data_IF_548170330808
#
_entry.id   IF_548170330808
#
_cell.length_a   1.000
_cell.length_b   1.000
_cell.length_c   1.000
_cell.angle_alpha   90.00
_cell.angle_beta   90.00
_cell.angle_gamma   90.00
#
_symmetry.space_group_name_H-M   'P 1'
#
loop_
_entity.id
_entity.type
_entity.pdbx_description
1 polymer ?
#
# COMPACT_ATOMS: atom_id res chain seq x y z
N UNK A 1 9.43 27.30 -43.83
CA UNK A 1 10.14 25.91 -43.90
C UNK A 1 9.77 25.86 -42.27
N UNK A 2 8.88 25.04 -41.58
CA UNK A 2 8.73 24.63 -40.04
C UNK A 2 9.74 23.82 -39.39
N UNK A 3 10.38 24.20 -38.74
CA UNK A 3 11.32 23.54 -37.93
C UNK A 3 10.31 23.17 -36.64
N UNK A 4 9.78 21.64 -37.28
CA UNK A 4 9.37 20.95 -35.80
C UNK A 4 9.96 20.40 -34.85
N UNK A 5 10.50 21.15 -33.83
CA UNK A 5 10.90 20.72 -32.14
C UNK A 5 9.92 19.30 -31.70
N UNK A 6 10.84 18.63 -32.17
CA UNK A 6 9.72 17.65 -30.87
C UNK A 6 9.97 17.78 -29.66
N UNK A 7 9.30 17.46 -28.98
CA UNK A 7 9.58 17.94 -27.54
C UNK A 7 9.75 17.14 -26.49
N UNK A 8 11.00 16.44 -25.44
CA UNK A 8 11.30 15.75 -25.22
C UNK A 8 10.53 14.86 -24.17
N UNK A 9 10.18 13.66 -24.34
CA UNK A 9 9.60 12.54 -23.55
C UNK A 9 9.41 12.48 -22.24
N UNK A 10 8.29 13.19 -21.44
CA UNK A 10 8.02 13.22 -20.01
C UNK A 10 8.64 11.94 -19.22
N UNK A 11 9.74 11.66 -19.23
CA UNK A 11 10.10 10.66 -18.33
C UNK A 11 9.80 11.06 -17.49
N UNK A 12 9.31 10.53 -16.29
CA UNK A 12 9.06 11.29 -14.51
C UNK A 12 10.16 10.33 -14.06
N UNK A 13 11.38 10.21 -13.49
CA UNK A 13 12.20 9.77 -12.41
C UNK A 13 11.11 9.74 -10.87
N UNK A 14 10.54 9.06 -10.64
CA UNK A 14 10.06 9.03 -9.47
C UNK A 14 11.33 8.38 -8.16
N UNK A 15 12.37 9.23 -7.47
CA UNK A 15 13.73 8.65 -6.43
C UNK A 15 12.66 8.99 -5.21
N UNK A 16 12.52 7.94 -4.32
CA UNK A 16 12.29 8.41 -2.43
C UNK A 16 13.29 7.20 -2.10
N UNK A 17 13.63 8.38 -1.09
CA UNK A 17 15.03 8.38 -0.12
C UNK A 17 14.37 7.24 1.45
N UNK A 18 14.61 6.00 1.18
CA UNK A 18 14.15 5.05 2.16
C UNK A 18 15.21 5.02 3.40
N UNK A 19 14.69 5.24 4.53
CA UNK A 19 15.19 4.93 5.73
C UNK A 19 16.11 3.69 5.95
N UNK A 20 17.39 3.48 6.43
CA UNK A 20 17.85 2.36 6.68
C UNK A 20 17.70 1.76 8.11
N UNK A 21 16.57 0.62 8.43
CA UNK A 21 16.56 0.26 9.64
C UNK A 21 17.60 -0.53 10.25
N UNK A 22 18.61 -0.18 10.15
CA UNK A 22 19.91 -1.09 10.63
C UNK A 22 20.03 -0.59 11.91
N UNK A 23 19.76 -1.67 12.90
CA UNK A 23 20.73 -1.30 14.13
C UNK A 23 22.18 -1.53 14.07
N UNK A 24 22.86 -0.58 14.59
CA UNK A 24 23.97 -0.95 14.86
C UNK A 24 23.99 -2.30 15.89
N UNK A 25 24.59 -3.20 15.42
CA UNK A 25 25.19 -4.12 16.23
C UNK A 25 26.63 -4.44 15.62
N UNK A 26 27.51 -4.00 16.99
CA UNK A 26 28.83 -4.62 16.93
C UNK A 26 29.88 -3.84 16.14
N UNK A 27 31.02 -2.90 16.51
CA UNK A 27 32.07 -3.27 17.41
C UNK A 27 32.58 -2.35 18.10
N UNK A 28 32.90 -2.30 19.46
CA UNK A 28 33.95 -2.25 20.56
C UNK A 28 35.12 -2.37 19.81
N UNK A 29 36.05 -1.65 20.11
CA UNK A 29 37.69 -1.93 20.07
C UNK A 29 38.52 -0.99 19.37
N UNK A 30 38.72 -0.15 20.30
CA UNK A 30 40.47 0.25 20.00
C UNK A 30 41.61 0.90 18.89
N UNK A 31 41.77 2.29 19.11
CA UNK A 31 43.12 2.71 19.09
C UNK A 31 43.42 3.18 17.67
N UNK A 32 44.30 4.46 18.18
CA UNK A 32 44.85 5.57 17.22
C UNK A 32 45.79 5.62 16.24
N UNK A 33 45.76 6.49 15.69
CA UNK A 33 46.39 6.91 14.23
C UNK A 33 46.16 8.05 13.42
N UNK A 34 46.37 9.15 13.79
CA UNK A 34 46.56 10.15 12.73
C UNK A 34 47.15 10.08 11.92
N UNK A 35 45.52 10.28 11.18
CA UNK A 35 45.44 11.00 9.16
C UNK A 35 44.61 12.10 8.70
N UNK A 36 44.74 12.98 8.11
CA UNK A 36 43.81 14.16 7.84
C UNK A 36 43.17 13.26 6.52
N UNK A 37 41.63 12.92 6.64
CA UNK A 37 40.78 12.91 5.47
C UNK A 37 39.35 12.68 5.67
N UNK A 38 39.08 13.64 4.72
CA UNK A 38 37.66 14.61 4.85
C UNK A 38 36.28 13.45 5.20
N UNK A 39 35.84 13.62 5.89
CA UNK A 39 34.60 13.02 6.74
C UNK A 39 33.62 13.18 5.79
N UNK A 40 33.65 11.73 4.96
CA UNK A 40 32.16 11.33 4.08
C UNK A 40 31.69 10.85 5.53
N UNK A 41 30.68 11.65 6.14
CA UNK A 41 29.43 10.83 7.19
C UNK A 41 27.94 10.29 5.61
N UNK A 42 28.04 9.24 5.51
CA UNK A 42 27.66 8.67 4.37
C UNK A 42 26.37 8.25 5.26
N UNK A 43 25.37 9.19 4.91
CA UNK A 43 23.91 9.35 5.12
C UNK A 43 23.25 7.56 4.98
N UNK A 44 22.67 7.18 6.29
CA UNK A 44 21.62 6.38 6.35
C UNK A 44 20.48 5.92 5.45
N UNK A 45 20.31 6.53 4.33
CA UNK A 45 19.52 6.66 3.34
C UNK A 45 19.81 6.19 1.79
N UNK A 46 18.98 5.20 1.26
CA UNK A 46 19.28 4.24 0.69
C UNK A 46 17.79 4.52 -1.29
N UNK A 47 19.10 5.99 -2.05
CA UNK A 47 18.17 6.31 -2.62
C UNK A 47 17.84 4.99 -4.05
N UNK A 48 15.85 4.67 -3.60
CA UNK A 48 15.22 3.96 -4.33
C UNK A 48 14.93 4.65 -5.51
N UNK A 49 15.10 4.60 -7.26
CA UNK A 49 14.45 5.28 -8.29
C UNK A 49 13.77 4.86 -8.98
N UNK A 50 12.48 5.02 -9.33
CA UNK A 50 11.58 4.11 -10.62
C UNK A 50 11.89 4.88 -11.73
N UNK A 51 12.00 5.06 -13.16
CA UNK A 51 12.16 5.88 -14.11
C UNK A 51 10.53 5.04 -15.35
N UNK A 52 9.90 5.61 -15.38
CA UNK A 52 8.63 5.09 -16.07
C UNK A 52 7.63 6.45 -16.48
N UNK A 53 7.37 6.33 -17.86
CA UNK A 53 6.05 7.04 -18.61
C UNK A 53 4.99 6.82 -17.19
N UNK A 54 4.47 7.77 -16.22
CA UNK A 54 2.87 7.67 -15.68
C UNK A 54 1.65 7.98 -16.38
N UNK A 55 1.54 8.69 -17.51
CA UNK A 55 0.73 9.46 -17.81
C UNK A 55 -0.83 8.77 -18.46
N UNK A 56 -0.06 6.99 -18.57
CA UNK A 56 -1.80 6.47 -18.35
C UNK A 56 -1.79 5.47 -17.11
N UNK A 57 -0.73 5.77 -16.88
CA UNK A 57 -1.10 5.04 -14.78
C UNK A 57 -1.65 5.84 -14.07
N UNK A 58 -1.33 6.90 -14.15
CA UNK A 58 -2.37 8.09 -13.41
C UNK A 58 -4.38 7.97 -13.25
N UNK A 59 -4.75 7.08 -12.66
CA UNK A 59 -5.76 6.69 -12.24
C UNK A 59 -6.38 8.20 -12.14
N UNK A 60 -5.61 8.89 -11.54
CA UNK A 60 -6.80 10.15 -10.39
C UNK A 60 -7.14 11.39 -11.78
N UNK A 61 -6.55 11.40 -12.98
CA UNK A 61 -6.17 12.43 -13.84
C UNK A 61 -7.88 11.95 -15.01
N UNK A 62 -7.96 10.57 -14.89
CA UNK A 62 -9.12 9.87 -15.09
C UNK A 62 -10.12 10.41 -14.40
N UNK A 63 -10.23 10.53 -12.98
CA UNK A 63 -11.55 10.88 -12.53
C UNK A 63 -11.36 12.23 -12.18
N UNK A 64 -10.66 13.32 -12.84
CA UNK A 64 -10.82 14.49 -13.01
C UNK A 64 -11.34 14.76 -14.00
N UNK A 65 -11.43 14.45 -15.36
CA UNK A 65 -11.68 14.31 -16.58
C UNK A 65 -13.34 14.99 -17.02
N UNK A 66 -14.11 15.58 -16.82
CA UNK A 66 -15.36 16.27 -17.07
C UNK A 66 -14.63 17.00 -18.04
N UNK A 67 -14.84 16.97 -19.28
CA UNK A 67 -15.14 17.66 -20.80
C UNK A 67 -14.47 19.00 -20.36
N UNK A 68 -13.08 19.33 -19.51
CA UNK A 68 -12.94 20.55 -19.18
C UNK A 68 -11.24 20.30 -18.42
N UNK A 69 -10.28 19.87 -19.28
CA UNK A 69 -9.52 19.60 -18.65
C UNK A 69 -9.08 20.67 -17.83
N UNK A 70 -8.56 20.91 -16.35
CA UNK A 70 -7.40 21.35 -15.99
C UNK A 70 -6.50 20.31 -15.44
N UNK A 71 -5.51 21.27 -16.99
CA UNK A 71 -4.23 20.79 -16.91
C UNK A 71 -3.29 21.25 -15.46
N UNK A 72 -3.67 20.82 -14.57
CA UNK A 72 -3.11 21.08 -13.01
C UNK A 72 -1.84 20.45 -12.91
N UNK A 73 -0.48 21.68 -13.11
CA UNK A 73 0.61 21.25 -12.25
C UNK A 73 0.28 21.90 -11.20
N UNK A 74 -0.77 22.27 -10.41
CA UNK A 74 -0.83 22.76 -9.29
C UNK A 74 -1.23 22.08 -8.41
N UNK A 75 -0.23 21.22 -7.67
CA UNK A 75 -0.72 20.57 -6.52
C UNK A 75 -1.23 21.06 -5.20
N UNK A 76 -2.03 21.66 -5.11
CA UNK A 76 -3.01 23.07 -4.23
C UNK A 76 -4.08 22.32 -4.82
N UNK A 77 -4.76 22.82 -6.15
CA UNK A 77 -5.99 22.00 -6.07
C UNK A 77 -6.07 20.84 -6.95
N UNK A 78 -5.17 19.59 -6.81
CA UNK A 78 -5.36 18.48 -7.23
C UNK A 78 -5.73 18.04 -5.50
N UNK A 79 -4.91 18.62 -4.24
CA UNK A 79 -5.02 18.10 -3.51
C UNK A 79 -6.81 18.90 -2.68
N UNK A 80 -7.41 19.82 -3.06
CA UNK A 80 -8.96 20.27 -2.87
C UNK A 80 -9.50 19.69 -3.14
N UNK A 81 -9.15 18.48 -4.97
CA UNK A 81 -10.09 18.03 -5.38
C UNK A 81 -10.25 16.39 -4.83
N UNK A 82 -8.87 15.91 -4.17
CA UNK A 82 -8.81 14.72 -3.60
C UNK A 82 -9.70 14.86 -2.11
N UNK A 83 -9.48 15.67 -1.39
CA UNK A 83 -10.23 15.86 -0.28
C UNK A 83 -11.65 16.07 -0.58
N UNK A 84 -12.58 16.64 -1.62
CA UNK A 84 -13.93 16.59 -1.91
C UNK A 84 -14.33 15.39 -2.56
N UNK A 85 -13.01 14.95 -3.09
CA UNK A 85 -13.25 13.21 -3.43
C UNK A 85 -13.61 11.82 -2.83
N UNK A 86 -12.79 12.07 -2.01
CA UNK A 86 -12.59 11.16 -0.89
C UNK A 86 -13.83 11.70 0.25
N UNK A 87 -14.38 12.94 0.46
CA UNK A 87 -14.81 12.44 1.43
C UNK A 87 -16.64 12.43 0.71
N UNK A 88 -16.70 12.69 -0.33
CA UNK A 88 -18.00 12.22 -0.63
C UNK A 88 -17.87 10.96 -1.14
N UNK A 89 -16.86 10.15 -2.02
CA UNK A 89 -17.08 8.77 -2.33
C UNK A 89 -17.84 7.83 -1.00
N UNK A 90 -18.75 6.79 -1.57
CA UNK A 90 -19.20 6.21 -0.68
C UNK A 90 -19.22 4.44 -1.75
N UNK A 91 -19.46 3.59 -0.43
CA UNK A 91 -19.00 1.77 -1.11
C UNK A 91 -20.44 2.37 -2.42
N UNK A 92 -21.51 2.80 -2.11
CA UNK A 92 -22.70 2.63 -3.48
C UNK A 92 -22.05 3.25 -4.21
N UNK A 93 -21.16 3.89 -4.41
CA UNK A 93 -20.57 4.54 -6.09
C UNK A 93 -19.58 3.49 -6.25
N UNK A 94 -19.12 2.33 -6.09
CA UNK A 94 -18.10 1.14 -6.39
C UNK A 94 -19.31 0.74 -7.58
N UNK A 95 -18.57 0.64 -8.79
CA UNK A 95 -18.97 -0.37 -10.00
C UNK A 95 -19.72 -1.72 -9.56
N UNK A 96 -18.63 -2.19 -8.67
CA UNK A 96 -19.18 -4.03 -8.17
C UNK A 96 -20.16 -3.50 -7.26
N UNK A 97 -20.60 -3.07 -6.68
CA UNK A 97 -21.58 -2.42 -5.99
C UNK A 97 -23.41 -3.18 -6.01
N UNK A 98 -23.67 -3.19 -7.63
CA UNK A 98 -24.48 -4.06 -8.29
C UNK A 98 -25.10 -5.46 -8.30
N UNK A 99 -23.09 -5.73 -8.80
CA UNK A 99 -22.62 -7.18 -8.89
C UNK A 99 -22.51 -8.17 -7.64
N UNK A 100 -22.12 -7.32 -7.00
CA UNK A 100 -21.54 -7.81 -5.89
C UNK A 100 -22.51 -7.98 -4.21
N UNK A 101 -22.50 -8.95 -3.84
CA UNK A 101 -23.66 -8.73 -2.55
C UNK A 101 -22.49 -8.51 -1.30
N UNK A 102 -23.67 -7.65 -0.40
CA UNK A 102 -23.06 -7.02 0.51
C UNK A 102 -22.05 -5.84 0.73
N UNK A 103 -22.18 -5.31 1.83
CA UNK A 103 -20.65 -4.15 1.95
C UNK A 103 -19.52 -4.85 2.45
N UNK A 104 -18.06 -4.71 1.56
CA UNK A 104 -16.91 -4.81 1.61
C UNK A 104 -16.66 -5.35 2.96
N UNK A 105 -15.64 -5.73 3.52
CA UNK A 105 -15.39 -5.92 4.76
C UNK A 105 -16.47 -5.74 6.38
N UNK A 106 -17.21 -5.69 6.20
CA UNK A 106 -18.50 -5.11 6.96
C UNK A 106 -18.41 -6.19 8.15
N UNK A 107 -17.86 -7.50 8.19
CA UNK A 107 -17.46 -8.76 8.99
C UNK A 107 -16.32 -8.63 9.87
N UNK A 108 -15.60 -7.63 9.02
CA UNK A 108 -14.14 -8.25 9.37
C UNK A 108 -13.41 -7.80 11.18
N UNK A 109 -13.95 -8.74 11.78
CA UNK A 109 -13.76 -8.47 13.43
C UNK A 109 -12.55 -9.09 13.42
N UNK A 110 -11.96 -8.28 14.29
CA UNK A 110 -10.13 -8.60 14.77
C UNK A 110 -10.46 -9.43 15.99
N UNK A 111 -11.33 -9.04 17.00
CA UNK A 111 -11.55 -10.09 18.24
C UNK A 111 -11.71 -11.47 17.83
N UNK A 112 -10.77 -12.05 18.78
CA UNK A 112 -9.97 -13.09 18.85
C UNK A 112 -9.00 -13.54 17.69
N UNK A 113 -8.57 -12.63 17.02
CA UNK A 113 -7.33 -12.93 15.60
C UNK A 113 -6.45 -12.82 16.77
N UNK A 114 -5.46 -14.34 16.31
CA UNK A 114 -4.08 -13.95 17.11
C UNK A 114 -2.93 -14.03 16.08
N UNK A 115 -2.05 -13.75 16.45
CA UNK A 115 -0.74 -14.36 15.28
C UNK A 115 -1.07 -15.45 14.97
N UNK A 116 -0.56 -15.84 13.51
CA UNK A 116 -0.63 -16.88 12.78
C UNK A 116 0.48 -17.48 12.64
N UNK A 117 1.48 -18.62 13.26
CA UNK A 117 2.69 -18.82 12.81
C UNK A 117 2.58 -20.25 11.80
N UNK A 118 1.72 -20.99 12.05
CA UNK A 118 1.93 -22.15 11.19
C UNK A 118 0.57 -22.33 10.31
N UNK A 119 0.22 -23.25 9.19
CA UNK A 119 -0.51 -23.58 8.69
C UNK A 119 -1.83 -23.50 9.70
N UNK A 120 -2.95 -22.54 9.17
CA UNK A 120 -4.16 -22.66 10.18
C UNK A 120 -5.42 -23.33 9.81
N UNK A 121 -5.19 -24.64 10.58
CA UNK A 121 -6.18 -25.90 10.35
C UNK A 121 -7.72 -25.23 9.71
N UNK A 122 -7.93 -25.78 8.07
CA UNK A 122 -9.16 -25.71 7.92
C UNK A 122 -9.21 -24.63 6.50
N UNK A 123 -7.84 -24.93 5.76
CA UNK A 123 -7.66 -23.71 4.36
C UNK A 123 -7.65 -22.13 4.60
N UNK A 124 -6.94 -21.71 5.66
CA UNK A 124 -7.73 -20.53 6.52
C UNK A 124 -6.70 -19.70 6.54
N UNK A 125 -5.84 -19.06 5.90
CA UNK A 125 -4.54 -17.91 5.69
C UNK A 125 -3.36 -18.49 6.31
N UNK A 126 -2.33 -18.23 5.29
CA UNK A 126 -1.39 -18.93 5.73
C UNK A 126 -0.20 -18.35 5.03
N UNK A 127 0.91 -18.19 4.98
CA UNK A 127 1.97 -17.83 4.56
C UNK A 127 2.56 -18.36 3.30
N UNK A 128 3.19 -17.94 2.36
CA UNK A 128 3.77 -18.10 1.35
C UNK A 128 4.83 -19.04 1.47
N UNK A 129 4.91 -20.07 0.35
CA UNK A 129 5.73 -20.95 1.10
C UNK A 129 7.38 -21.12 1.75
N UNK A 130 8.26 -20.14 0.82
CA UNK A 130 9.62 -19.36 1.29
C UNK A 130 9.47 -18.85 2.45
N UNK A 131 8.40 -18.39 3.47
CA UNK A 131 8.02 -17.66 4.50
C UNK A 131 7.63 -18.33 5.25
N UNK A 132 7.06 -20.12 5.11
CA UNK A 132 6.59 -20.69 6.48
C UNK A 132 7.65 -20.85 7.48
N UNK A 133 6.77 -20.47 8.79
CA UNK A 133 7.90 -21.26 9.84
C UNK A 133 8.74 -20.00 10.51
N UNK A 134 8.74 -18.65 9.40
CA UNK A 134 10.26 -18.12 9.27
C UNK A 134 9.32 -16.34 10.17
N UNK A 135 8.13 -16.15 10.20
CA UNK A 135 7.25 -15.20 10.67
C UNK A 135 5.77 -15.31 10.74
N UNK A 136 5.06 -14.28 11.55
CA UNK A 136 3.98 -14.68 12.16
C UNK A 136 3.00 -13.79 10.90
N UNK A 137 1.54 -14.28 10.81
CA UNK A 137 0.74 -13.36 9.95
C UNK A 137 -0.14 -12.27 11.32
N UNK A 138 0.17 -11.16 11.34
CA UNK A 138 -0.37 -10.09 12.02
C UNK A 138 -1.81 -10.25 12.47
N UNK A 139 -2.71 -10.34 13.50
CA UNK A 139 -4.29 -10.03 13.61
C UNK A 139 -4.72 -8.76 12.58
N UNK A 140 -4.04 -7.64 12.28
CA UNK A 140 -4.58 -6.85 11.80
C UNK A 140 -4.15 -7.00 10.20
N UNK A 141 -3.55 -7.56 9.41
CA UNK A 141 -3.43 -8.09 8.06
C UNK A 141 -4.39 -9.18 7.97
N UNK A 142 -4.66 -9.88 8.54
CA UNK A 142 -6.06 -11.23 8.27
C UNK A 142 -7.11 -10.39 8.23
N UNK A 143 -8.01 -9.12 8.23
CA UNK A 143 -8.88 -8.87 8.37
C UNK A 143 -9.35 -7.14 7.58
N UNK A 144 -7.87 -7.32 7.09
CA UNK A 144 -7.58 -6.28 6.20
C UNK A 144 -8.29 -5.94 4.95
N UNK A 145 -9.23 -4.75 4.54
CA UNK A 145 -9.83 -4.53 3.62
C UNK A 145 -9.38 -4.00 2.16
N UNK A 146 -9.81 -5.05 0.89
CA UNK A 146 -9.53 -4.71 0.03
C UNK A 146 -10.57 -4.91 -0.69
N UNK A 147 -11.92 -4.07 -0.16
CA UNK A 147 -13.20 -3.83 -1.45
C UNK A 147 -13.64 -5.02 -1.84
N UNK A 148 -14.58 -5.22 -3.00
CA UNK A 148 -15.11 -6.55 -3.47
C UNK A 148 -14.12 -7.15 -4.64
N UNK A 149 -13.12 -6.10 -4.72
CA UNK A 149 -11.96 -6.86 -5.68
C UNK A 149 -11.59 -8.29 -6.33
N UNK A 150 -11.78 -9.18 -4.91
CA UNK A 150 -11.49 -10.52 -4.96
C UNK A 150 -13.11 -11.11 -5.12
N UNK A 151 -13.92 -10.63 -5.69
CA UNK A 151 -14.91 -11.19 -6.67
C UNK A 151 -15.72 -12.30 -6.75
N UNK A 152 -15.32 -13.23 -5.25
CA UNK A 152 -16.05 -14.14 -4.50
C UNK A 152 -17.22 -14.28 -4.25
N UNK A 153 -18.39 -12.99 -4.10
CA UNK A 153 -19.53 -12.58 -4.13
C UNK A 153 -19.96 -12.12 -5.31
N UNK A 154 -19.49 -11.38 -6.69
CA UNK A 154 -20.12 -11.06 -7.57
C UNK A 154 -20.44 -12.03 -8.46
N UNK A 155 -21.65 -11.67 -9.10
CA UNK A 155 -22.46 -11.98 -10.20
C UNK A 155 -21.68 -12.48 -11.46
N UNK A 156 -20.92 -11.19 -11.68
CA UNK A 156 -20.23 -11.18 -13.12
C UNK A 156 -18.51 -11.09 -12.18
N UNK A 157 -18.01 -11.36 -13.08
CA UNK A 157 -16.10 -11.42 -13.01
C UNK A 157 -15.62 -9.63 -12.80
N UNK A 158 -14.80 -9.28 -12.24
CA UNK A 158 -14.65 -7.91 -11.77
C UNK A 158 -14.28 -7.94 -12.96
N UNK A 159 -13.27 -8.56 -14.10
CA UNK A 159 -12.49 -8.09 -15.19
C UNK A 159 -13.54 -7.36 -16.11
N UNK A 160 -15.13 -7.84 -15.94
CA UNK A 160 -16.19 -7.43 -16.93
C UNK A 160 -16.60 -6.24 -16.63
N UNK A 161 -16.64 -5.54 -15.28
CA UNK A 161 -17.18 -4.65 -14.60
C UNK A 161 -16.42 -3.61 -14.39
N UNK A 162 -14.86 -3.97 -14.08
CA UNK A 162 -13.86 -2.51 -14.36
C UNK A 162 -12.98 -2.44 -15.77
N UNK A 163 -12.99 -1.51 -16.27
CA UNK A 163 -12.61 -1.48 -17.73
C UNK A 163 -11.55 -0.22 -17.79
N UNK A 164 -11.54 0.31 -16.95
CA UNK A 164 -10.56 1.54 -16.86
C UNK A 164 -9.68 1.57 -15.86
N UNK A 165 -8.61 2.30 -15.74
CA UNK A 165 -7.55 2.45 -14.72
C UNK A 165 -8.12 3.74 -13.82
N UNK A 166 -8.91 4.36 -13.89
CA UNK A 166 -9.65 5.40 -13.14
C UNK A 166 -10.76 4.07 -12.45
N UNK A 167 -11.70 3.64 -12.71
CA UNK A 167 -12.69 2.45 -12.49
C UNK A 167 -11.31 1.72 -11.27
N UNK A 168 -10.77 1.28 -11.63
CA UNK A 168 -9.21 -0.06 -10.78
C UNK A 168 -9.31 1.38 -9.80
N UNK A 169 -8.44 2.50 -9.28
CA UNK A 169 -8.43 3.59 -8.42
C UNK A 169 -9.25 3.80 -7.70
N UNK A 170 -10.88 4.06 -8.27
CA UNK A 170 -11.72 4.30 -7.52
C UNK A 170 -12.22 3.11 -6.34
N UNK A 171 -12.21 1.98 -7.22
CA UNK A 171 -12.58 0.66 -6.35
C UNK A 171 -11.38 0.56 -4.82
N UNK A 172 -9.93 0.61 -5.01
CA UNK A 172 -9.39 1.01 -4.55
C UNK A 172 -8.94 2.03 -2.97
N UNK A 173 -9.72 2.86 -3.56
CA UNK A 173 -9.67 4.07 -2.77
C UNK A 173 -11.07 3.96 -1.82
N UNK A 174 -12.41 3.75 -2.16
CA UNK A 174 -13.67 3.02 -1.33
C UNK A 174 -12.93 1.66 -0.39
N UNK A 175 -11.95 1.01 -1.02
CA UNK A 175 -11.86 -0.55 -0.21
C UNK A 175 -10.86 0.15 0.97
N UNK A 176 -9.88 1.12 1.00
CA UNK A 176 -9.07 1.83 1.95
C UNK A 176 -9.72 3.04 2.72
N UNK A 177 -10.81 4.15 2.36
CA UNK A 177 -11.56 4.34 3.33
C UNK A 177 -12.46 3.85 3.87
N UNK A 178 -12.71 2.40 3.85
CA UNK A 178 -13.37 1.64 4.52
C UNK A 178 -12.24 0.84 5.44
N UNK A 179 -11.26 0.60 5.52
CA UNK A 179 -10.40 0.41 6.05
C UNK A 179 -9.83 1.17 7.32
N UNK A 180 -9.58 2.30 6.93
CA UNK A 180 -9.29 3.42 7.85
C UNK A 180 -10.16 3.65 8.87
N UNK A 181 -11.90 3.51 8.21
CA UNK A 181 -13.20 3.29 9.18
C UNK A 181 -12.78 2.02 10.36
N UNK A 182 -12.13 1.36 9.34
CA UNK A 182 -12.68 -0.01 10.30
C UNK A 182 -11.21 0.57 11.47
N UNK A 183 -10.13 0.67 11.28
CA UNK A 183 -8.92 1.41 11.84
C UNK A 183 -9.13 1.73 12.75
N UNK A 184 -10.03 2.92 12.69
CA UNK A 184 -10.59 3.99 13.49
C UNK A 184 -11.26 3.33 14.48
N UNK A 185 -11.99 2.47 14.64
CA UNK A 185 -13.26 1.84 15.42
C UNK A 185 -12.36 0.70 16.21
N UNK A 186 -10.78 0.04 15.66
CA UNK A 186 -10.33 -0.54 16.23
C UNK A 186 -9.34 0.29 17.65
N UNK A 187 -8.69 1.32 17.34
CA UNK A 187 -7.61 1.83 18.06
C UNK A 187 -8.49 3.39 18.64
N UNK A 188 -9.84 2.96 18.72
CA UNK A 188 -10.49 4.23 19.52
C UNK A 188 -9.74 4.75 20.82
N UNK A 189 -9.27 5.79 21.06
CA UNK A 189 -8.41 6.74 22.12
C UNK A 189 -7.13 6.25 22.08
N UNK A 190 -6.65 5.32 21.15
CA UNK A 190 -4.94 5.16 21.09
C UNK A 190 -4.08 5.81 19.88
N UNK A 191 -3.92 7.08 19.29
CA UNK A 191 -3.79 7.21 18.52
C UNK A 191 -2.36 7.03 18.11
N UNK A 192 -1.73 6.89 18.82
CA UNK A 192 -0.16 6.29 18.20
C UNK A 192 -0.50 4.94 17.43
N UNK A 193 -1.30 4.24 18.35
CA UNK A 193 -1.26 2.60 17.73
C UNK A 193 -1.83 2.71 16.41
N UNK A 194 -3.25 3.67 16.29
CA UNK A 194 -3.75 3.97 15.08
C UNK A 194 -2.84 4.31 14.01
N UNK A 195 -1.99 5.31 14.40
CA UNK A 195 -0.96 5.91 13.31
C UNK A 195 -0.13 4.75 12.87
N UNK A 196 0.26 4.19 13.36
CA UNK A 196 0.78 2.17 12.94
C UNK A 196 0.39 1.83 12.41
N UNK A 197 -0.70 1.48 12.66
CA UNK A 197 -1.83 0.36 11.67
C UNK A 197 -2.15 0.74 10.63
N UNK A 198 -2.36 2.50 10.27
CA UNK A 198 -2.75 2.49 9.87
C UNK A 198 -1.45 2.92 8.38
N UNK A 199 -0.47 2.96 8.81
CA UNK A 199 0.82 2.81 8.15
C UNK A 199 1.44 1.46 7.17
N UNK A 200 0.85 0.54 8.52
CA UNK A 200 1.01 -1.30 8.03
C UNK A 200 0.08 -1.22 7.23
N UNK A 201 -1.40 -0.97 7.35
CA UNK A 201 -2.26 -1.34 6.24
C UNK A 201 -1.83 -0.75 5.35
N UNK A 202 -1.40 0.32 5.14
CA UNK A 202 -0.87 1.10 3.98
C UNK A 202 0.33 0.23 3.01
N UNK A 203 1.00 -0.25 3.82
CA UNK A 203 1.79 -0.91 3.02
C UNK A 203 1.81 -2.72 2.40
N UNK A 204 1.08 -3.29 3.91
CA UNK A 204 0.15 -4.47 3.09
C UNK A 204 -1.27 -4.70 1.69
N UNK A 205 -1.05 -3.30 2.02
CA UNK A 205 -2.45 -3.34 0.77
C UNK A 205 -1.74 -3.03 -0.66
N UNK A 206 -0.12 -1.85 -0.44
CA UNK A 206 0.78 -1.83 -1.37
C UNK A 206 1.30 -3.45 -2.00
N UNK A 207 1.49 -3.97 -1.00
CA UNK A 207 1.95 -5.31 -1.36
C UNK A 207 1.12 -6.12 -2.57
N UNK A 208 -0.41 -6.38 -1.68
CA UNK A 208 -1.11 -6.83 -2.50
C UNK A 208 -1.33 -6.60 -3.70
N UNK A 209 -1.30 -5.05 -3.94
CA UNK A 209 -1.56 -4.39 -5.39
C UNK A 209 -0.37 -5.00 -6.22
N UNK A 210 0.97 -4.79 -5.69
CA UNK A 210 2.19 -5.16 -6.45
C UNK A 210 2.70 -6.84 -6.77
N UNK A 211 1.29 -7.47 -5.79
CA UNK A 211 2.05 -9.21 -6.21
C UNK A 211 3.09 -9.49 -5.01
N UNK A 212 3.32 -8.48 -3.93
CA UNK A 212 4.85 -8.77 -3.10
C UNK A 212 4.73 -9.25 -1.78
N UNK A 213 2.75 -9.83 -1.31
CA UNK A 213 2.57 -10.23 -0.22
C UNK A 213 2.88 -11.57 0.10
N UNK A 214 3.55 -11.61 1.42
CA UNK A 214 4.13 -13.13 1.69
C UNK A 214 3.10 -14.01 2.42
N UNK A 215 1.88 -13.46 2.74
CA UNK A 215 1.00 -13.75 3.02
C UNK A 215 -0.52 -14.81 2.06
N UNK A 216 -1.45 -15.18 2.20
CA UNK A 216 -2.52 -15.58 1.50
C UNK A 216 -3.70 -16.53 2.22
N UNK A 217 -4.67 -16.02 1.84
CA UNK A 217 -5.70 -17.06 1.94
C UNK A 217 -6.77 -17.16 0.54
N UNK A 218 -7.86 -17.65 0.87
CA UNK A 218 -8.94 -17.91 -0.20
C UNK A 218 -9.44 -16.56 -0.92
N UNK A 219 -9.29 -15.25 -0.56
CA UNK A 219 -10.06 -13.60 -0.82
C UNK A 219 -8.38 -13.42 -1.50
N UNK A 220 -7.59 -13.28 -1.13
CA UNK A 220 -6.39 -12.47 -1.64
C UNK A 220 -5.64 -13.71 -2.99
N UNK A 221 -5.94 -14.82 -2.71
CA UNK A 221 -5.94 -15.31 -4.20
C UNK A 221 -6.92 -15.28 -4.86
N UNK A 222 -7.67 -14.68 -4.68
CA UNK A 222 -8.77 -14.81 -6.09
C UNK A 222 -8.42 -13.41 -6.09
N UNK A 223 -8.43 -12.09 -5.09
CA UNK A 223 -7.92 -11.26 -5.74
C UNK A 223 -6.42 -11.15 -6.39
N UNK A 224 -5.35 -11.72 -6.09
CA UNK A 224 -4.30 -11.73 -7.13
C UNK A 224 -4.92 -12.35 -8.38
N UNK A 225 -5.55 -13.46 -8.88
CA UNK A 225 -6.25 -13.45 -9.77
C UNK A 225 -6.75 -12.34 -10.71
N UNK A 226 -7.79 -11.65 -10.15
CA UNK A 226 -8.22 -11.15 -10.42
C UNK A 226 -7.58 -9.63 -10.82
N UNK A 227 -6.48 -9.02 -10.12
CA UNK A 227 -5.77 -7.98 -10.37
C UNK A 227 -5.21 -8.38 -11.72
N UNK A 228 -4.42 -9.82 -11.67
CA UNK A 228 -3.92 -10.33 -12.96
C UNK A 228 -4.58 -9.89 -14.18
N UNK A 229 -5.29 -10.41 -14.09
CA UNK A 229 -6.22 -10.19 -15.55
C UNK A 229 -7.02 -8.45 -15.48
N UNK A 230 -7.27 -7.86 -14.95
CA UNK A 230 -7.63 -6.47 -14.74
C UNK A 230 -6.59 -5.85 -15.58
N UNK A 231 -5.06 -6.10 -14.87
CA UNK A 231 -3.59 -5.01 -15.38
C UNK A 231 -3.50 -5.20 -16.54
N UNK A 232 -3.21 -6.54 -17.48
CA UNK A 232 -3.47 -7.55 -18.64
C UNK A 232 -4.44 -6.77 -19.48
N UNK A 233 -5.60 -6.28 -19.05
CA UNK A 233 -6.83 -5.56 -19.88
C UNK A 233 -6.87 -4.50 -20.20
N UNK A 234 -6.50 -3.53 -18.58
CA UNK A 234 -6.63 -2.51 -18.52
C UNK A 234 -5.31 -2.12 -18.97
N UNK A 235 -4.34 -2.21 -19.48
CA UNK A 235 -2.93 -1.93 -19.55
C UNK A 235 -2.43 -2.44 -20.89
N UNK A 236 -3.49 -3.72 -21.67
CA UNK A 236 -2.85 -4.17 -23.17
C UNK A 236 -2.31 -3.71 -23.92
N UNK A 237 -2.68 -2.11 -24.02
CA UNK A 237 -2.28 -1.64 -25.39
C UNK A 237 -0.95 -0.72 -24.96
N UNK A 238 -0.86 -0.81 -23.82
CA UNK A 238 0.68 0.05 -22.75
C UNK A 238 1.60 -1.44 -22.80
N UNK A 239 1.28 -2.76 -23.26
CA UNK A 239 1.94 -3.62 -22.80
C UNK A 239 2.35 -3.97 -24.27
N UNK A 240 1.22 -4.20 -24.94
CA UNK A 240 1.53 -4.33 -26.66
C UNK A 240 2.87 -3.20 -26.84
N UNK A 241 2.29 -1.97 -26.95
CA UNK A 241 3.43 -0.97 -27.25
C UNK A 241 4.66 -1.60 -26.62
N UNK A 242 5.30 -1.92 -25.96
CA UNK A 242 6.47 -2.45 -25.45
C UNK A 242 6.95 -3.27 -25.91
N UNK A 243 6.50 -4.32 -26.49
CA UNK A 243 7.20 -5.68 -27.12
C UNK A 243 7.53 -5.01 -28.80
N UNK A 244 7.67 -4.00 -29.35
CA UNK A 244 8.56 -3.64 -30.58
C UNK A 244 9.68 -2.59 -29.89
N UNK A 245 10.37 -1.96 -30.79
CA UNK A 245 12.04 -1.70 -30.47
C UNK A 245 11.96 0.07 -30.67
N UNK A 246 13.06 0.07 -30.16
CA UNK A 246 13.93 1.12 -29.67
C UNK A 246 13.59 2.29 -29.72
N UNK A 247 12.69 2.74 -29.31
CA UNK A 247 11.83 4.12 -28.46
C UNK A 247 11.00 4.45 -29.17
N UNK A 248 9.39 4.81 -28.38
CA UNK A 248 9.49 5.73 -27.08
C UNK A 248 8.03 5.21 -26.66
N UNK A 249 7.24 5.72 -25.53
CA UNK A 249 6.72 5.18 -24.92
C UNK A 249 6.52 4.05 -24.35
N UNK A 250 7.40 3.25 -23.95
CA UNK A 250 7.48 2.04 -23.15
C UNK A 250 6.79 1.44 -21.85
N UNK A 251 5.96 0.89 -21.35
CA UNK A 251 5.34 0.06 -20.00
C UNK A 251 6.73 -1.15 -20.11
N UNK A 252 6.72 -1.41 -19.08
CA UNK A 252 7.38 -3.56 -18.91
C UNK A 252 6.21 -4.13 -19.18
N UNK A 253 6.85 -5.12 -20.26
CA UNK A 253 5.79 -6.24 -20.61
C UNK A 253 5.78 -6.84 -19.02
N UNK A 254 6.80 -7.15 -18.11
CA UNK A 254 6.60 -7.42 -16.94
C UNK A 254 5.86 -6.99 -15.79
N UNK A 255 4.52 -7.99 -15.59
CA UNK A 255 3.35 -7.48 -14.81
C UNK A 255 3.70 -6.96 -13.39
N UNK A 256 4.53 -7.41 -12.98
CA UNK A 256 5.03 -7.02 -11.80
C UNK A 256 5.78 -5.56 -11.86
N UNK A 257 6.26 -4.98 -12.81
CA UNK A 257 7.29 -3.97 -12.84
C UNK A 257 5.93 -2.80 -13.21
N UNK A 258 5.05 -3.53 -14.16
CA UNK A 258 3.93 -2.56 -14.60
C UNK A 258 3.38 -2.00 -13.16
N UNK A 259 3.07 -3.59 -12.10
CA UNK A 259 1.67 -3.35 -10.74
C UNK A 259 3.07 -2.24 -9.85
N UNK A 260 4.54 -2.52 -9.49
CA UNK A 260 4.82 -0.86 -8.93
C UNK A 260 4.87 -0.01 -9.38
N UNK A 261 5.21 -0.06 -11.01
CA UNK A 261 5.23 1.44 -11.77
C UNK A 261 3.36 2.08 -11.29
N UNK A 262 2.23 1.74 -11.19
CA UNK A 262 1.16 1.82 -10.91
C UNK A 262 0.93 2.12 -9.59
N UNK A 263 1.47 1.28 -8.71
CA UNK A 263 0.68 1.60 -7.13
C UNK A 263 2.08 2.79 -7.19
N UNK A 264 3.31 3.07 -7.43
CA UNK A 264 3.80 4.18 -7.11
C UNK A 264 3.27 5.33 -7.73
N UNK A 265 2.68 5.33 -9.08
CA UNK A 265 1.61 6.69 -9.64
C UNK A 265 0.45 6.88 -8.38
N UNK A 266 -0.26 5.85 -8.09
CA UNK A 266 -1.44 6.02 -7.63
C UNK A 266 -1.87 5.86 -5.98
N UNK A 267 -0.68 5.89 -5.23
CA UNK A 267 -0.79 5.68 -3.68
C UNK A 267 -1.27 6.53 -2.91
N UNK A 268 -0.66 7.75 -3.68
CA UNK A 268 -1.04 9.09 -3.06
C UNK A 268 -2.74 9.30 -2.62
N UNK A 269 -3.83 8.70 -3.71
CA UNK A 269 -4.72 8.71 -3.53
C UNK A 269 -5.10 7.59 -2.21
N UNK A 270 -4.73 6.89 -2.80
CA UNK A 270 -5.04 5.42 -1.43
C UNK A 270 -4.65 5.63 -0.26
N UNK A 271 -3.29 6.30 -0.03
CA UNK A 271 -2.89 7.12 1.17
C UNK A 271 -3.90 7.92 1.90
N UNK A 272 -4.00 8.69 0.83
CA UNK A 272 -5.57 10.18 1.29
C UNK A 272 -6.69 9.30 1.42
N UNK A 273 -7.27 8.26 1.36
CA UNK A 273 -8.45 7.55 1.17
C UNK A 273 -8.17 6.65 2.60
N UNK A 274 -7.08 6.08 2.89
CA UNK A 274 -7.05 5.29 3.86
C UNK A 274 -6.73 6.15 5.53
N UNK A 275 -6.13 7.24 5.55
CA UNK A 275 -6.22 8.07 6.44
C UNK A 275 -7.09 9.03 6.53
N UNK A 276 -8.22 9.78 6.07
CA UNK A 276 -9.17 10.48 5.69
C UNK A 276 -10.32 10.27 7.11
N UNK A 277 -10.72 9.03 7.18
CA UNK A 277 -11.13 8.90 8.44
C UNK A 277 -10.40 9.01 10.35
N UNK A 278 -9.31 8.03 9.80
CA UNK A 278 -8.34 8.21 11.39
C UNK A 278 -8.55 9.62 11.41
N UNK A 279 -8.00 10.81 10.66
CA UNK A 279 -7.65 11.92 11.12
C UNK A 279 -9.03 12.97 10.81
N UNK A 280 -9.86 12.51 10.51
CA UNK A 280 -11.40 13.40 10.15
C UNK A 280 -10.67 14.47 8.80
N UNK A 281 -9.77 14.30 8.77
CA UNK A 281 -9.17 15.72 7.51
C UNK A 281 -7.78 15.10 6.60
N UNK A 282 -7.65 15.59 5.59
CA UNK A 282 -6.32 15.33 4.75
C UNK A 282 -5.18 16.43 4.85
N UNK A 283 -4.72 16.54 5.71
CA UNK A 283 -3.77 17.47 6.24
C UNK A 283 -2.47 17.43 5.22
N UNK A 284 -1.70 18.48 5.33
CA UNK A 284 -0.58 18.61 4.63
C UNK A 284 0.55 17.47 4.66
N UNK A 285 0.55 16.65 5.51
CA UNK A 285 1.29 15.37 5.64
C UNK A 285 0.45 14.38 5.07
N UNK A 286 -0.61 14.71 4.37
CA UNK A 286 -1.27 13.37 3.68
C UNK A 286 0.14 13.68 2.81
N UNK A 287 0.74 14.54 2.17
CA UNK A 287 1.62 14.26 1.09
C UNK A 287 2.95 13.89 1.96
N UNK A 288 3.44 13.28 3.24
CA UNK A 288 4.49 12.63 3.88
C UNK A 288 4.11 11.34 3.81
N UNK A 289 3.84 10.89 2.45
CA UNK A 289 3.82 9.45 2.37
C UNK A 289 4.48 8.42 3.34
N UNK A 290 4.24 7.52 4.14
CA UNK A 290 5.17 6.80 4.81
C UNK A 290 5.86 6.12 3.99
N UNK A 291 7.29 5.52 3.75
CA UNK A 291 8.42 5.21 3.03
C UNK A 291 8.29 3.43 3.74
N UNK A 292 6.80 3.01 4.32
CA UNK A 292 6.53 1.70 4.83
C UNK A 292 6.43 0.98 4.00
N UNK A 293 5.76 1.52 2.96
CA UNK A 293 5.75 0.48 1.75
C UNK A 293 6.80 -0.07 0.80
N UNK A 294 8.07 0.53 0.68
CA UNK A 294 9.33 0.25 0.47
C UNK A 294 10.18 -0.99 0.87
N UNK A 295 9.35 -0.79 2.04
CA UNK A 295 10.32 -1.86 3.23
C UNK A 295 9.88 -3.46 2.98
N UNK A 296 10.41 -4.30 2.97
CA UNK A 296 9.83 -6.01 3.08
C UNK A 296 8.86 -6.04 3.76
N UNK A 297 7.66 -6.85 2.93
CA UNK A 297 6.43 -7.36 4.09
C UNK A 297 6.89 -8.07 5.42
N UNK A 298 8.18 -9.30 5.33
CA UNK A 298 8.54 -9.76 6.32
C UNK A 298 9.27 -9.19 7.10
N UNK A 299 9.94 -7.79 7.19
CA UNK A 299 10.17 -7.10 8.24
C UNK A 299 9.11 -6.14 8.69
N UNK A 300 8.26 -5.68 8.47
CA UNK A 300 6.74 -4.81 8.71
C UNK A 300 6.40 -5.89 9.58
N UNK A 301 6.19 -7.00 9.29
CA UNK A 301 5.53 -7.88 10.28
C UNK A 301 6.39 -8.61 11.45
N UNK A 302 7.84 -8.34 10.96
CA UNK A 302 8.44 -8.55 12.12
C UNK A 302 8.35 -7.27 13.29
N UNK A 303 8.68 -6.25 12.59
CA UNK A 303 9.03 -4.51 13.37
C UNK A 303 6.89 -4.61 14.56
N UNK A 304 5.65 -5.09 13.85
CA UNK A 304 4.38 -5.25 14.31
C UNK A 304 4.37 -6.03 15.55
N UNK A 305 5.27 -7.48 14.99
CA UNK A 305 5.13 -8.33 16.07
C UNK A 305 5.72 -8.04 17.69
N UNK A 306 7.30 -7.17 17.43
CA UNK A 306 8.31 -6.85 18.04
C UNK A 306 7.37 -5.59 19.17
N UNK A 307 6.28 -5.13 18.36
CA UNK A 307 5.62 -3.70 18.90
C UNK A 307 4.70 -4.04 20.12
N UNK A 308 3.72 -5.51 19.57
CA UNK A 308 2.56 -6.05 20.37
C UNK A 308 3.24 -6.89 21.35
N UNK A 309 4.84 -7.60 21.29
CA UNK A 309 4.98 -8.55 21.77
C UNK A 309 5.49 -7.32 23.71
N UNK A 310 6.54 -6.29 23.12
CA UNK A 310 6.62 -5.53 23.91
C UNK A 310 5.52 -4.79 25.09
N UNK A 311 4.08 -4.36 24.31
CA UNK A 311 3.25 -4.21 24.40
C UNK A 311 2.38 -5.34 25.62
N UNK A 312 2.25 -6.46 25.38
CA UNK A 312 1.91 -7.73 26.02
C UNK A 312 2.61 -7.98 26.86
N UNK A 313 4.35 -8.07 27.19
CA UNK A 313 5.33 -8.02 28.05
C UNK A 313 5.14 -6.88 29.43
N UNK A 314 4.76 -5.91 28.69
CA UNK A 314 5.12 -4.49 29.88
C UNK A 314 3.43 -4.55 30.55
N UNK A 315 2.54 -4.66 30.50
CA UNK A 315 1.11 -5.33 31.00
C UNK A 315 1.57 -6.92 32.39
N UNK A 316 2.14 -7.87 31.12
CA UNK A 316 2.38 -8.80 32.29
C UNK A 316 3.25 -8.31 33.31
N UNK A 317 4.26 -8.13 32.89
CA UNK A 317 5.40 -7.34 34.10
C UNK A 317 4.89 -6.87 35.34
N UNK A 318 4.01 -5.77 35.11
CA UNK A 318 3.42 -5.00 36.11
C UNK A 318 2.61 -5.71 36.77
N UNK A 319 1.84 -6.46 36.47
CA UNK A 319 0.82 -7.68 37.22
C UNK A 319 1.87 -8.27 38.11
N UNK A 320 2.84 -8.94 37.29
CA UNK A 320 4.22 -9.79 38.55
C UNK A 320 4.59 -8.65 39.40
N UNK A 321 5.10 -7.26 38.99
CA UNK A 321 5.58 -7.19 39.69
C UNK A 321 4.58 -6.53 41.24
N UNK A 322 3.35 -5.70 40.83
CA UNK A 322 2.39 -5.76 41.86
C UNK A 322 1.83 -6.28 42.76
N UNK A 323 1.79 -8.18 41.93
CA UNK A 323 1.29 -9.40 42.99
C UNK A 323 2.57 -9.44 43.50
N UNK A 324 3.61 -9.24 43.73
CA UNK A 324 4.77 -10.09 43.90
C UNK A 324 5.52 -8.63 45.21
N UNK A 325 5.44 -7.55 44.69
CA UNK A 325 5.61 -6.44 45.96
C UNK A 325 4.68 -6.22 47.28
N UNK A 326 3.73 -7.33 46.87
CA UNK A 326 2.43 -7.61 48.18
C UNK A 326 3.28 -8.33 49.24
N UNK A 327 4.28 -9.51 48.69
CA UNK A 327 5.20 -9.89 49.76
C UNK A 327 6.34 -9.56 50.28
#
# INVERSE_FOLDING_TARGET
MSNTTTSPSNISTQCVEVKEIVKNVGTSGGNSGSGTSSSSGGEPFVKVCVTTDTKNLDGGKTMMGGNGGVTVDDEDAIKQFMEEFIEAIKHEDSKLKENCNGSPCSNSKINGKNWIWTEAKNGNVQLKADYKDKIGIPPRTQVLCFGNLHGERCKTDVSKIIDSNGTLLTEWIIATKIEGQNLKKRHINDGDKLCKAVKYSYADIGDLIKNTSIWENKWTKLLETNLENLFKKIFHDNIQKSGQTTNSDKYPSDLTLLREAWWNTNKKYIWGALQYSPTNQINSEVFEQPNTDYIPQFLRFAQEWVEHFCEKRKTHAKDVVEKCKKC
#
